data_IF_031356941241
#
_entry.id   IF_031356941241
#
_cell.length_a   1.000
_cell.length_b   1.000
_cell.length_c   1.000
_cell.angle_alpha   90.00
_cell.angle_beta   90.00
_cell.angle_gamma   90.00
#
_symmetry.space_group_name_H-M   'P 1'
#
loop_
_entity.id
_entity.type
_entity.pdbx_description
1 polymer ?
#
# COMPACT_ATOMS: atom_id res chain seq x y z
N UNK A 1 -10.83 29.92 -16.71
CA UNK A 1 -10.79 28.23 -17.23
C UNK A 1 -10.08 27.48 -15.96
N UNK A 2 -10.70 26.34 -16.01
CA UNK A 2 -10.13 24.96 -14.79
C UNK A 2 -9.07 24.84 -15.35
N UNK A 3 -8.13 24.48 -14.36
CA UNK A 3 -6.66 24.32 -14.48
C UNK A 3 -6.46 22.61 -14.33
N UNK A 4 -5.96 21.74 -15.62
CA UNK A 4 -5.29 20.65 -15.56
C UNK A 4 -5.13 20.01 -13.89
N UNK A 5 -5.12 18.60 -13.69
CA UNK A 5 -4.42 18.44 -12.71
C UNK A 5 -4.07 17.18 -12.84
N UNK A 6 -3.32 16.26 -11.69
CA UNK A 6 -3.57 15.05 -11.45
C UNK A 6 -3.97 14.34 -10.20
N UNK A 7 -4.38 13.75 -9.88
CA UNK A 7 -4.40 12.97 -8.73
C UNK A 7 -3.12 11.92 -8.53
N UNK A 8 -2.70 12.19 -7.13
CA UNK A 8 -1.66 11.05 -6.72
C UNK A 8 -2.46 10.12 -5.95
N UNK A 9 -2.23 9.15 -5.50
CA UNK A 9 -3.07 8.08 -4.54
C UNK A 9 -2.15 7.27 -3.95
N UNK A 10 -1.35 7.55 -2.87
CA UNK A 10 -0.27 6.99 -2.11
C UNK A 10 -1.45 5.56 -1.25
N UNK A 11 -0.77 4.76 -0.90
CA UNK A 11 -1.12 3.24 -0.13
C UNK A 11 -0.33 3.06 0.54
N UNK A 12 -0.83 2.81 2.08
CA UNK A 12 0.20 2.19 3.11
C UNK A 12 -1.30 0.59 3.33
N UNK A 13 -0.28 -0.44 3.11
CA UNK A 13 -0.58 -2.15 2.82
C UNK A 13 -0.05 -2.91 4.08
N UNK A 14 -1.18 -2.78 4.63
CA UNK A 14 -0.78 -3.76 6.06
C UNK A 14 -1.40 -5.09 5.66
N UNK A 15 -1.51 -6.21 6.62
CA UNK A 15 -2.19 -7.90 6.55
C UNK A 15 -3.92 -7.04 6.76
N UNK A 16 -4.71 -7.25 5.72
CA UNK A 16 -5.91 -7.40 5.44
C UNK A 16 -6.76 -6.20 5.11
N UNK A 17 -5.72 -5.03 4.95
CA UNK A 17 -6.44 -3.66 4.59
C UNK A 17 -5.12 -2.54 4.40
N UNK A 18 -5.64 -1.85 3.87
CA UNK A 18 -5.22 -0.62 3.10
C UNK A 18 -5.42 0.48 3.73
N UNK A 19 -4.77 1.54 3.45
CA UNK A 19 -4.76 3.13 4.20
C UNK A 19 -4.38 4.00 2.84
N UNK A 20 -5.46 5.03 2.42
CA UNK A 20 -5.14 5.72 1.11
C UNK A 20 -5.18 6.76 1.70
N UNK A 21 -4.38 7.70 0.88
CA UNK A 21 -4.56 9.41 0.68
C UNK A 21 -4.26 9.62 -0.41
N UNK A 22 -5.59 10.89 -1.14
CA UNK A 22 -5.46 11.24 -2.09
C UNK A 22 -4.83 12.59 -2.19
N UNK A 23 -3.86 12.93 -3.08
CA UNK A 23 -3.57 14.28 -3.28
C UNK A 23 -3.94 15.19 -4.86
N UNK A 24 -4.12 16.35 -5.14
CA UNK A 24 -4.72 16.52 -5.84
C UNK A 24 -3.30 17.92 -6.10
N UNK A 25 -3.14 17.90 -7.73
CA UNK A 25 -2.05 18.55 -7.49
C UNK A 25 -2.11 19.29 -9.48
N UNK A 26 -2.41 19.92 -9.15
CA UNK A 26 -2.18 21.19 -10.66
C UNK A 26 -1.11 21.41 -11.06
N UNK A 27 -1.62 21.70 -12.62
CA UNK A 27 -0.31 21.81 -13.73
C UNK A 27 0.02 23.23 -13.29
N UNK A 28 -0.22 23.77 -13.03
CA UNK A 28 0.24 25.66 -12.72
C UNK A 28 0.98 25.03 -11.03
N UNK A 29 1.86 25.67 -11.05
CA UNK A 29 3.13 25.87 -10.29
C UNK A 29 2.80 26.75 -8.85
N UNK A 30 1.88 27.56 -9.21
CA UNK A 30 1.46 28.77 -8.28
C UNK A 30 0.27 27.89 -7.33
N UNK A 31 -0.18 26.73 -7.70
CA UNK A 31 -1.89 26.35 -6.71
C UNK A 31 -0.63 25.38 -6.35
N UNK A 32 -1.11 25.33 -4.70
CA UNK A 32 -0.57 24.61 -4.12
C UNK A 32 -1.45 22.99 -3.88
N UNK A 33 -0.57 22.08 -3.62
CA UNK A 33 -1.31 21.02 -3.75
C UNK A 33 -2.02 20.65 -2.73
N UNK A 34 -3.47 20.00 -2.67
CA UNK A 34 -4.21 19.27 -1.68
C UNK A 34 -4.61 18.34 -1.77
N UNK A 35 -4.23 17.91 -0.12
CA UNK A 35 -4.93 16.38 -0.28
C UNK A 35 -6.72 16.49 -0.35
N UNK A 36 -7.19 15.81 -0.95
CA UNK A 36 -8.64 15.62 -1.05
C UNK A 36 -9.53 14.50 -0.04
N UNK A 37 -8.57 13.83 0.48
CA UNK A 37 -8.22 12.86 1.52
C UNK A 37 -7.29 12.47 1.76
N UNK A 38 -7.30 12.88 3.32
CA UNK A 38 -6.08 12.48 3.83
C UNK A 38 -6.07 10.92 4.14
N UNK A 39 -7.36 10.09 4.46
CA UNK A 39 -7.17 8.88 4.97
C UNK A 39 -8.85 8.16 4.32
N UNK A 40 -8.46 7.00 3.74
CA UNK A 40 -9.56 6.46 2.94
C UNK A 40 -8.76 4.91 3.07
N UNK A 41 -9.70 4.22 3.93
CA UNK A 41 -9.64 2.74 4.24
C UNK A 41 -10.21 1.90 3.42
N UNK A 42 -9.46 0.39 3.21
CA UNK A 42 -10.59 -0.56 2.55
C UNK A 42 -9.67 -2.18 2.87
N UNK A 43 -10.47 -2.74 3.27
CA UNK A 43 -10.30 -4.75 2.94
C UNK A 43 -9.55 -4.49 1.51
N UNK A 44 -9.32 -6.23 1.89
CA UNK A 44 -8.90 -6.68 0.32
C UNK A 44 -9.56 -7.38 0.03
N UNK A 45 -11.16 -6.91 0.22
CA UNK A 45 -11.65 -7.94 -0.69
C UNK A 45 -12.17 -7.34 -1.58
N UNK A 46 -12.32 -8.16 -3.29
CA UNK A 46 -12.30 -7.76 -4.19
C UNK A 46 -13.22 -6.74 -4.45
N UNK A 47 -14.72 -6.59 -3.71
CA UNK A 47 -15.42 -5.79 -3.69
C UNK A 47 -15.34 -4.56 -2.95
N UNK A 48 -14.97 -4.42 -2.15
CA UNK A 48 -14.06 -3.02 -1.38
C UNK A 48 -13.02 -2.51 -2.27
N UNK A 49 -12.12 -3.03 -2.94
CA UNK A 49 -10.81 -2.97 -4.22
C UNK A 49 -11.78 -2.14 -4.81
N UNK A 50 -12.54 -2.59 -5.50
CA UNK A 50 -13.62 -2.33 -6.55
C UNK A 50 -14.02 -0.77 -6.28
N UNK A 51 -14.77 -0.79 -5.13
CA UNK A 51 -15.04 0.11 -4.47
C UNK A 51 -14.40 1.64 -4.20
N UNK A 52 -12.93 1.53 -3.94
CA UNK A 52 -12.69 2.14 -3.71
C UNK A 52 -11.59 2.68 -4.73
N UNK A 53 -11.26 2.08 -5.71
CA UNK A 53 -11.16 2.54 -7.38
C UNK A 53 -12.35 3.81 -8.28
N UNK A 54 -13.62 3.19 -8.13
CA UNK A 54 -14.65 3.94 -8.08
C UNK A 54 -14.21 5.30 -7.25
N UNK A 55 -14.23 5.15 -5.77
CA UNK A 55 -14.32 6.51 -4.91
C UNK A 55 -13.45 7.47 -5.31
N UNK A 56 -11.96 6.49 -5.83
CA UNK A 56 -10.46 7.59 -6.12
C UNK A 56 -11.85 8.68 -7.33
N UNK A 57 -11.82 7.69 -8.46
CA UNK A 57 -12.09 8.15 -9.68
C UNK A 57 -13.50 8.95 -9.19
N UNK A 58 -13.90 8.80 -8.89
CA UNK A 58 -15.16 10.39 -8.26
C UNK A 58 -14.48 11.95 -7.78
N UNK A 59 -13.28 11.39 -7.56
CA UNK A 59 -12.40 12.88 -7.41
C UNK A 59 -12.20 13.23 -9.14
N UNK A 60 -11.72 12.61 -9.76
CA UNK A 60 -11.77 13.34 -10.95
C UNK A 60 -12.90 14.12 -11.77
N UNK A 61 -12.29 15.28 -12.66
CA UNK A 61 -13.43 15.46 -13.55
C UNK A 61 -12.96 15.59 -14.95
N UNK A 62 -13.13 16.16 -16.11
CA UNK A 62 -13.04 16.74 -17.28
C UNK A 62 -11.19 17.09 -17.24
N UNK A 63 -10.90 17.88 -16.12
CA UNK A 63 -9.52 18.39 -16.16
C UNK A 63 -8.66 17.34 -14.98
N UNK A 64 -9.37 16.22 -14.91
CA UNK A 64 -8.10 15.06 -14.64
C UNK A 64 -7.29 14.49 -15.52
N UNK A 65 -6.25 14.78 -15.70
CA UNK A 65 -5.04 14.32 -17.07
C UNK A 65 -4.85 12.88 -16.70
N UNK A 66 -4.57 13.08 -15.40
CA UNK A 66 -4.27 11.43 -14.59
C UNK A 66 -4.67 10.97 -13.55
N UNK A 67 -4.99 9.82 -13.31
CA UNK A 67 -4.65 9.79 -11.82
C UNK A 67 -3.16 8.04 -11.55
N UNK A 68 -2.43 8.60 -10.61
CA UNK A 68 -1.24 7.94 -10.06
C UNK A 68 -1.41 7.10 -8.88
N UNK A 69 -1.32 6.27 -8.97
CA UNK A 69 -1.66 4.92 -8.00
C UNK A 69 0.17 4.67 -7.33
N UNK A 70 0.00 4.64 -5.90
CA UNK A 70 1.37 4.12 -5.43
C UNK A 70 1.04 3.38 -4.68
N UNK A 71 2.57 2.66 -3.85
CA UNK A 71 2.10 1.55 -3.24
C UNK A 71 3.38 1.74 -2.36
N UNK A 72 4.02 1.28 -1.04
CA UNK A 72 5.19 0.72 -0.74
C UNK A 72 5.43 -1.08 -0.98
N UNK A 73 6.75 -1.50 -1.42
CA UNK A 73 6.69 -3.18 -1.11
C UNK A 73 6.82 -3.55 -0.05
N UNK A 74 5.68 -4.47 0.56
CA UNK A 74 6.02 -5.06 1.45
C UNK A 74 5.67 -6.26 1.32
N UNK A 75 5.71 -6.76 0.16
CA UNK A 75 5.44 -8.24 0.20
C UNK A 75 4.15 -8.77 -0.09
N UNK A 76 3.85 -9.89 -0.16
CA UNK A 76 2.67 -10.63 -0.75
C UNK A 76 1.44 -9.78 -0.83
N UNK A 77 1.28 -9.02 0.55
CA UNK A 77 -0.24 -8.38 0.27
C UNK A 77 -0.34 -7.15 -0.18
N UNK A 78 1.31 -6.41 -0.45
CA UNK A 78 1.14 -5.15 -1.28
C UNK A 78 0.85 -5.98 -2.57
N UNK A 79 1.58 -7.15 -3.04
CA UNK A 79 1.43 -7.39 -4.58
C UNK A 79 0.02 -8.02 -4.60
N UNK A 80 -0.57 -8.19 -4.21
CA UNK A 80 -2.26 -8.69 -4.17
C UNK A 80 -2.95 -7.79 -4.68
N UNK A 81 -2.78 -6.56 -3.66
CA UNK A 81 -3.27 -5.40 -4.65
C UNK A 81 -3.08 -4.52 -5.45
N UNK A 82 -1.69 -4.47 -5.90
CA UNK A 82 -1.30 -3.99 -6.95
C UNK A 82 -1.48 -4.67 -8.09
N UNK A 83 -1.55 -6.28 -8.49
CA UNK A 83 -1.94 -6.97 -9.50
C UNK A 83 -3.41 -6.60 -9.33
N UNK A 84 -4.48 -6.69 -8.75
CA UNK A 84 -5.67 -6.34 -8.40
C UNK A 84 -6.18 -4.81 -9.31
N UNK A 85 -5.24 -3.94 -8.98
CA UNK A 85 -5.29 -2.46 -9.13
C UNK A 85 -4.84 -2.86 -10.58
N UNK A 86 -3.82 -2.93 -11.00
CA UNK A 86 -3.27 -2.78 -12.65
C UNK A 86 -3.91 -3.74 -13.23
N UNK A 87 -4.77 -4.84 -13.19
CA UNK A 87 -5.49 -5.22 -14.23
C UNK A 87 -7.30 -4.46 -14.17
N UNK A 88 -7.20 -3.70 -13.18
CA UNK A 88 -8.37 -2.65 -13.59
C UNK A 88 -8.39 -1.15 -13.68
N UNK A 89 -6.92 -0.68 -14.17
CA UNK A 89 -6.51 0.44 -14.67
C UNK A 89 -7.66 1.18 -16.08
N UNK A 90 -7.44 2.15 -15.99
CA UNK A 90 -8.03 2.81 -17.34
C UNK A 90 -7.05 3.27 -17.61
N UNK A 91 -6.87 3.89 -19.26
CA UNK A 91 -5.71 4.68 -19.97
C UNK A 91 -5.35 5.39 -19.77
N UNK A 92 -5.47 6.36 -18.71
CA UNK A 92 -5.24 7.65 -17.96
C UNK A 92 -4.35 7.03 -16.74
N UNK A 93 -4.55 5.89 -16.03
CA UNK A 93 -4.10 5.66 -14.39
C UNK A 93 -2.72 4.90 -14.99
N UNK A 94 -2.35 4.73 -13.67
CA UNK A 94 -0.97 4.02 -13.16
C UNK A 94 -0.89 3.69 -12.26
N UNK A 95 -0.37 2.75 -11.66
CA UNK A 95 0.15 2.22 -10.80
C UNK A 95 1.77 2.14 -10.30
N UNK A 96 2.38 2.09 -9.60
CA UNK A 96 4.26 1.87 -9.63
C UNK A 96 4.61 1.38 -7.49
N UNK A 97 5.21 0.93 -7.88
CA UNK A 97 5.37 0.01 -6.37
C UNK A 97 6.97 1.25 -5.92
N UNK A 98 6.80 1.65 -4.73
CA UNK A 98 8.03 2.30 -4.13
C UNK A 98 8.69 1.36 -3.38
N UNK A 99 10.50 1.55 -3.81
CA UNK A 99 11.40 1.44 -2.87
C UNK A 99 11.02 1.33 -1.66
N UNK A 100 10.44 0.58 -0.26
CA UNK A 100 10.50 1.13 1.09
C UNK A 100 11.79 1.64 1.83
N UNK A 101 12.87 1.60 1.25
CA UNK A 101 14.27 1.90 2.06
C UNK A 101 14.44 3.12 1.48
N UNK A 102 13.69 4.03 0.55
CA UNK A 102 13.48 4.89 -0.16
C UNK A 102 12.50 6.12 0.67
N UNK A 103 11.35 5.06 0.77
CA UNK A 103 10.23 5.55 1.51
C UNK A 103 10.40 6.12 2.87
N UNK A 104 11.38 5.23 3.58
CA UNK A 104 11.87 5.14 4.90
C UNK A 104 12.68 6.94 5.03
N UNK A 105 13.89 6.37 4.41
CA UNK A 105 14.64 7.64 4.38
C UNK A 105 14.27 9.31 3.89
N UNK A 106 12.93 9.30 2.95
CA UNK A 106 12.41 10.04 2.65
C UNK A 106 11.83 11.00 4.12
N UNK A 107 11.26 9.99 4.89
CA UNK A 107 10.41 10.08 6.15
C UNK A 107 11.50 10.68 7.02
N UNK A 108 12.60 10.23 7.29
CA UNK A 108 13.94 10.73 8.26
C UNK A 108 14.38 11.86 7.74
N UNK A 109 14.38 12.34 6.45
CA UNK A 109 14.55 13.63 5.88
C UNK A 109 13.54 14.56 5.87
N UNK A 110 12.46 14.44 6.39
CA UNK A 110 11.55 15.30 6.31
C UNK A 110 10.79 15.26 7.91
N UNK A 111 11.42 14.22 8.91
CA UNK A 111 10.98 14.33 10.47
C UNK A 111 9.39 13.93 9.83
N UNK A 112 9.36 13.18 9.78
CA UNK A 112 7.88 12.46 10.06
C UNK A 112 7.34 11.37 10.16
N UNK A 113 6.39 11.82 11.52
CA UNK A 113 6.26 10.55 12.13
C UNK A 113 5.44 9.30 12.15
N UNK A 114 5.73 8.18 12.01
CA UNK A 114 5.49 6.77 11.62
C UNK A 114 3.89 6.55 12.03
N UNK A 115 2.88 6.49 10.89
CA UNK A 115 2.12 6.23 11.58
C UNK A 115 0.97 5.77 10.45
N UNK A 116 0.11 4.73 10.06
CA UNK A 116 -0.29 4.87 8.94
C UNK A 116 -1.36 5.46 7.92
N UNK A 117 -2.29 6.73 8.41
CA UNK A 117 -2.76 7.38 7.73
C UNK A 117 -1.77 8.34 7.33
N UNK A 118 -0.01 8.81 7.88
CA UNK A 118 0.89 9.51 7.33
C UNK A 118 1.70 8.98 6.45
N UNK A 119 1.81 7.48 6.35
CA UNK A 119 2.40 6.43 5.52
C UNK A 119 1.72 6.74 4.42
N UNK A 120 0.71 6.89 4.36
CA UNK A 120 -0.01 6.88 2.90
C UNK A 120 0.02 8.44 2.23
N UNK A 121 -0.22 9.50 3.12
CA UNK A 121 -0.27 10.52 2.87
C UNK A 121 1.44 10.99 2.07
N UNK A 122 2.50 10.22 2.72
CA UNK A 122 3.61 10.20 2.40
C UNK A 122 4.62 9.72 1.22
N UNK A 123 3.77 8.60 0.94
CA UNK A 123 3.66 7.74 -0.61
C UNK A 123 2.88 8.82 -1.22
N UNK A 124 1.81 9.44 -1.06
CA UNK A 124 1.34 10.40 -2.74
C UNK A 124 2.15 11.61 -2.66
N UNK A 125 3.07 12.40 -2.09
CA UNK A 125 3.53 13.27 -1.77
C UNK A 125 4.84 13.01 -2.64
N UNK A 126 5.52 11.38 -1.92
CA UNK A 126 6.63 11.48 -3.12
C UNK A 126 6.81 11.03 -4.67
N UNK A 127 5.26 10.12 -4.67
CA UNK A 127 5.10 9.85 -6.07
C UNK A 127 5.08 11.53 -6.91
N UNK A 128 4.56 12.71 -6.26
CA UNK A 128 4.45 13.77 -7.17
C UNK A 128 6.05 14.38 -7.24
N UNK A 129 6.79 13.99 -6.61
CA UNK A 129 7.83 14.77 -6.90
C UNK A 129 8.56 14.42 -8.20
N UNK A 130 8.62 12.96 -8.37
CA UNK A 130 8.75 12.56 -9.73
C UNK A 130 10.75 12.76 -10.03
N UNK A 131 11.30 13.02 -9.07
CA UNK A 131 12.54 13.70 -9.42
C UNK A 131 13.58 12.41 -8.23
N UNK A 132 14.10 11.64 -9.26
CA UNK A 132 14.85 10.00 -8.16
C UNK A 132 14.04 9.01 -7.91
N UNK A 133 13.14 9.41 -7.49
CA UNK A 133 11.93 8.17 -7.36
C UNK A 133 12.77 6.52 -7.66
N UNK A 134 13.02 6.20 -6.86
CA UNK A 134 13.47 4.52 -7.04
C UNK A 134 12.49 4.03 -6.75
N UNK A 135 11.60 3.73 -7.95
CA UNK A 135 10.48 2.31 -7.84
C UNK A 135 11.74 1.03 -7.93
N UNK A 136 10.43 0.02 -7.84
CA UNK A 136 10.92 -1.00 -8.17
C UNK A 136 10.71 -1.78 -9.43
N UNK A 137 11.39 -2.09 -10.38
CA UNK A 137 11.37 -2.23 -11.60
C UNK A 137 10.28 -3.71 -12.12
N UNK A 138 9.51 -3.19 -13.08
CA UNK A 138 8.40 -4.45 -13.19
C UNK A 138 9.49 -5.55 -13.47
N UNK A 139 10.21 -5.53 -14.37
CA UNK A 139 10.99 -6.48 -14.49
C UNK A 139 11.85 -7.61 -13.32
N UNK A 140 11.57 -6.97 -12.05
CA UNK A 140 11.97 -8.18 -10.74
C UNK A 140 10.66 -8.56 -10.62
N UNK A 141 9.52 -7.84 -11.14
CA UNK A 141 7.98 -9.06 -11.03
C UNK A 141 8.05 -9.90 -11.69
N UNK A 142 8.31 -9.96 -13.00
CA UNK A 142 7.94 -10.91 -13.85
C UNK A 142 9.39 -12.55 -13.66
N UNK A 143 9.84 -12.13 -13.00
CA UNK A 143 10.93 -13.22 -12.75
C UNK A 143 10.72 -13.92 -11.74
N UNK A 144 9.59 -13.22 -11.13
CA UNK A 144 8.95 -13.75 -9.41
C UNK A 144 8.09 -14.66 -9.03
N UNK A 145 7.70 -15.32 -10.56
CA UNK A 145 6.83 -16.41 -9.77
C UNK A 145 7.37 -17.36 -9.17
N UNK A 146 8.62 -18.10 -9.36
CA UNK A 146 9.94 -18.53 -8.24
C UNK A 146 9.88 -18.11 -7.39
N UNK A 147 10.02 -17.27 -6.83
CA UNK A 147 10.71 -16.53 -5.30
C UNK A 147 9.33 -15.78 -4.73
N UNK A 148 7.76 -15.82 -5.53
CA UNK A 148 6.85 -15.51 -4.65
C UNK A 148 6.15 -16.70 -4.07
N UNK A 149 6.56 -18.01 -4.86
CA UNK A 149 6.05 -19.13 -4.91
C UNK A 149 6.93 -19.78 -3.28
N UNK A 150 8.08 -19.58 -3.57
CA UNK A 150 8.86 -20.16 -2.18
C UNK A 150 9.02 -19.22 -0.86
N UNK A 151 8.41 -17.94 -1.13
CA UNK A 151 8.28 -17.04 -0.38
C UNK A 151 6.94 -17.57 0.85
N UNK A 152 5.57 -17.48 -0.58
CA UNK A 152 4.57 -18.10 -0.24
C UNK A 152 4.59 -19.83 0.51
N UNK A 153 5.94 -20.87 0.31
CA UNK A 153 6.20 -21.79 1.00
C UNK A 153 6.21 -21.63 2.02
N UNK A 154 7.83 -21.26 2.02
CA UNK A 154 7.98 -20.78 3.73
C UNK A 154 7.61 -19.89 4.62
N UNK A 155 6.85 -19.08 4.22
CA UNK A 155 5.67 -18.76 5.11
C UNK A 155 4.99 -19.69 5.56
N UNK A 156 4.07 -20.52 4.67
CA UNK A 156 3.12 -21.31 4.94
C UNK A 156 3.65 -22.79 6.28
N UNK A 157 4.82 -23.02 5.34
CA UNK A 157 5.82 -24.16 6.86
C UNK A 157 6.04 -23.36 7.94
N UNK A 158 6.54 -21.92 8.01
CA UNK A 158 6.83 -21.43 9.12
C UNK A 158 5.40 -21.75 9.99
N UNK A 159 4.27 -21.31 9.46
CA UNK A 159 2.88 -20.90 9.81
C UNK A 159 2.43 -22.51 10.81
N UNK A 160 2.40 -23.33 10.01
CA UNK A 160 2.91 -25.12 10.17
C UNK A 160 3.32 -25.38 11.77
N UNK A 161 4.65 -25.00 11.59
CA UNK A 161 5.39 -25.17 12.31
C UNK A 161 4.99 -24.47 13.60
N UNK A 162 4.76 -23.27 13.82
CA UNK A 162 4.02 -22.69 15.02
C UNK A 162 2.90 -23.27 15.04
N UNK A 163 1.91 -23.45 14.39
CA UNK A 163 0.22 -24.52 15.09
C UNK A 163 1.17 -25.90 15.55
N UNK A 164 2.08 -26.64 14.82
CA UNK A 164 2.41 -27.84 15.80
C UNK A 164 2.81 -27.23 17.29
N UNK A 165 3.56 -26.70 17.02
CA UNK A 165 4.56 -25.80 18.36
C UNK A 165 3.72 -25.66 20.43
N UNK A 166 2.45 -24.50 19.13
CA UNK A 166 0.97 -24.25 19.91
C UNK A 166 0.44 -25.71 20.46
N UNK A 167 0.03 -26.47 19.95
CA UNK A 167 -0.35 -27.95 20.26
C UNK A 167 0.18 -28.64 20.86
N UNK A 168 1.58 -28.66 21.03
CA UNK A 168 2.24 -29.26 22.12
C UNK A 168 2.59 -29.08 22.59
N UNK A 169 2.10 -27.67 23.72
CA UNK A 169 2.20 -26.87 24.67
C UNK A 169 1.64 -28.08 25.65
N UNK A 170 2.20 -28.88 26.67
CA UNK A 170 1.23 -29.33 27.92
C UNK A 170 0.08 -28.39 28.48
N UNK A 171 -0.70 -28.56 28.91
CA UNK A 171 -1.74 -27.58 29.48
C UNK A 171 -1.50 -28.39 31.06
N UNK A 172 -0.97 -26.84 30.96
CA UNK A 172 -0.94 -26.70 32.61
C UNK A 172 -1.85 -27.10 33.54
N UNK A 173 -1.44 -28.48 33.98
CA UNK A 173 -2.71 -29.28 35.08
C UNK A 173 -2.56 -28.44 36.04
N UNK A 174 -3.14 -27.61 36.92
CA UNK A 174 -3.06 -26.95 38.30
C UNK A 174 -3.14 -27.79 39.24
N UNK A 175 -1.76 -27.85 39.65
CA UNK A 175 -1.74 -28.72 40.95
C UNK A 175 -2.05 -28.40 42.16
N UNK A 176 -3.46 -29.14 42.16
CA UNK A 176 -4.29 -28.76 43.42
C UNK A 176 -2.97 -28.80 44.56
N UNK A 177 -2.93 -28.04 45.45
CA UNK A 177 -2.43 -27.87 46.95
C UNK A 177 -3.77 -28.49 47.90
N UNK A 178 -3.74 -30.05 48.13
CA UNK A 178 -4.52 -30.47 49.20
C UNK A 178 -3.27 -29.98 50.37
N UNK A 179 -3.82 -29.05 51.29
CA UNK A 179 -3.10 -28.86 52.70
C UNK A 179 -4.49 -29.89 53.43
N UNK A 180 -3.70 -30.46 54.20
CA UNK A 180 -4.61 -31.26 55.31
C UNK A 180 -3.92 -30.36 56.46
#
# INVERSE_FOLDING_TARGET
MENNYILYVGMDVSKGKADAAILKVSDRRSVKPKFLRKKLSFKFVKSEVASFLETVRSYSDVNCTSICFALEFTGIYSTNVYDYIKANLYENESIKFLNTDFVNQWRIAHNIAKSDPLDAQTISTIIRTDLDVQYVNDNVFENKNGYQDLKALVHRHYQIKKNLFSRNQPSHCPMRLFVS
#
